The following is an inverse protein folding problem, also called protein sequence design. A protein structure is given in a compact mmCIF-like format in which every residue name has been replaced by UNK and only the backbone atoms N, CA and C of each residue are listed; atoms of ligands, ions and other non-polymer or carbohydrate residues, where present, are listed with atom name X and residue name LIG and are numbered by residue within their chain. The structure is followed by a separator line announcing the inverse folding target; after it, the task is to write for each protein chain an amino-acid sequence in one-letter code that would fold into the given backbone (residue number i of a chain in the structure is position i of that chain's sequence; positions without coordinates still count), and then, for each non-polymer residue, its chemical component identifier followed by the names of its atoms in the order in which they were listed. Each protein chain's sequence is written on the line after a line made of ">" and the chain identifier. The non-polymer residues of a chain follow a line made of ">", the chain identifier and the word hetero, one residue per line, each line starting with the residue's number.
data_IF_292608718881
#
_entry.id   IF_292608718881
#
_cell.length_a   1.000
_cell.length_b   1.000
_cell.length_c   1.000
_cell.angle_alpha   90.00
_cell.angle_beta   90.00
_cell.angle_gamma   90.00
#
_symmetry.space_group_name_H-M   'P 1'
#
loop_
_entity.id
_entity.type
_entity.pdbx_description
1 polymer ?
#
# COMPACT_ATOMS: atom_id res chain seq x y z
N UNK A 1 0.17 -27.03 6.47
CA UNK A 1 0.73 -25.66 6.21
C UNK A 1 -0.21 -25.23 5.54
N UNK A 2 -1.37 -24.01 6.69
CA UNK A 2 -2.70 -23.69 6.29
C UNK A 2 -2.32 -22.40 5.74
N UNK A 3 -2.29 -22.67 4.18
CA UNK A 3 -2.49 -21.28 3.22
C UNK A 3 -4.14 -21.11 3.63
N UNK A 4 -3.78 -20.11 4.59
CA UNK A 4 -5.10 -19.12 4.92
C UNK A 4 -5.46 -18.38 3.37
N UNK A 5 -5.83 -19.17 2.72
CA UNK A 5 -6.41 -18.41 0.91
C UNK A 5 -6.72 -17.26 1.79
N UNK A 6 -6.46 -15.77 2.34
CA UNK A 6 -6.82 -14.72 2.39
C UNK A 6 -7.88 -13.95 1.51
N UNK A 7 -8.94 -13.73 1.61
CA UNK A 7 -10.08 -12.75 0.91
C UNK A 7 -9.29 -11.77 -0.17
N UNK A 8 -8.03 -12.29 -0.22
CA UNK A 8 -7.47 -11.76 -2.45
C UNK A 8 -7.41 -10.71 -2.21
N UNK A 9 -7.04 -9.28 -0.95
CA UNK A 9 -6.00 -7.78 -0.83
C UNK A 9 -5.97 -7.59 0.35
N UNK A 10 -4.99 -6.86 0.85
CA UNK A 10 -4.89 -5.90 2.28
C UNK A 10 -5.59 -5.30 2.16
N UNK A 11 -6.40 -4.96 2.97
CA UNK A 11 -7.95 -3.90 3.67
C UNK A 11 -7.09 -3.64 5.14
N UNK A 12 -7.25 -2.39 5.30
CA UNK A 12 -7.12 -1.42 6.56
C UNK A 12 -8.61 -2.10 7.46
N UNK A 13 -8.35 -2.30 8.63
CA UNK A 13 -9.62 -2.67 9.93
C UNK A 13 -10.09 -1.60 10.04
N UNK A 14 -9.85 -0.37 9.84
CA UNK A 14 -10.55 0.84 9.55
C UNK A 14 -10.38 1.72 7.82
N UNK A 15 -11.63 2.18 7.93
CA UNK A 15 -11.59 3.42 6.41
C UNK A 15 -10.49 4.31 6.34
N UNK A 16 -10.08 4.41 5.60
CA UNK A 16 -8.66 5.37 5.61
C UNK A 16 -9.85 7.08 5.16
N UNK A 17 -9.87 7.96 6.39
CA UNK A 17 -10.69 9.42 5.99
C UNK A 17 -9.95 10.08 5.07
N UNK A 18 -10.04 10.88 4.33
CA UNK A 18 -9.91 11.98 3.38
C UNK A 18 -8.66 12.58 3.98
N UNK A 19 -9.26 12.86 5.04
CA UNK A 19 -8.21 14.22 5.59
C UNK A 19 -7.18 13.63 6.44
N UNK A 20 -7.39 12.22 7.13
CA UNK A 20 -6.60 12.07 7.95
C UNK A 20 -5.72 9.56 7.47
N UNK A 21 -4.85 9.94 6.52
CA UNK A 21 -4.35 9.14 5.78
C UNK A 21 -3.46 8.14 7.01
N UNK A 22 -3.53 7.61 7.68
CA UNK A 22 -3.13 6.69 9.12
C UNK A 22 -2.87 5.38 8.65
N UNK A 23 -3.84 4.90 7.78
CA UNK A 23 -3.47 3.21 7.42
C UNK A 23 -2.26 3.35 6.58
N UNK A 24 -1.78 2.42 5.86
CA UNK A 24 -0.55 2.39 5.31
C UNK A 24 -0.25 0.62 5.35
N UNK A 25 0.41 0.39 4.28
CA UNK A 25 0.78 -0.63 3.70
C UNK A 25 2.57 -0.68 3.50
N UNK A 26 3.46 -1.17 4.75
CA UNK A 26 4.47 -1.10 4.14
C UNK A 26 5.34 -2.07 3.85
N UNK A 27 6.33 -1.71 2.70
CA UNK A 27 7.17 -3.15 2.00
C UNK A 27 8.79 -2.33 2.31
N UNK A 28 9.75 -3.45 2.93
CA UNK A 28 10.72 -3.69 3.11
C UNK A 28 11.55 -4.58 2.32
N UNK A 29 12.02 -3.56 1.20
CA UNK A 29 13.03 -4.27 0.26
C UNK A 29 14.42 -5.01 0.67
N UNK A 30 14.97 -4.90 1.95
CA UNK A 30 15.86 -5.10 2.96
C UNK A 30 17.21 -4.44 2.80
N UNK A 31 17.16 -4.17 1.36
CA UNK A 31 18.86 -2.79 0.38
C UNK A 31 17.80 -1.69 -0.16
N UNK A 32 18.78 -1.10 -0.49
CA UNK A 32 18.16 0.05 -1.34
C UNK A 32 18.19 -0.06 -2.88
N UNK A 33 17.17 0.21 -2.91
CA UNK A 33 16.29 0.17 -4.45
C UNK A 33 16.02 1.52 -5.26
N UNK A 34 16.30 1.26 -6.62
CA UNK A 34 15.96 2.71 -6.96
C UNK A 34 14.07 1.95 -7.81
N UNK A 35 12.97 2.48 -6.77
CA UNK A 35 11.74 2.03 -7.37
C UNK A 35 11.09 3.12 -8.36
N UNK A 36 10.89 2.53 -9.73
CA UNK A 36 10.83 3.50 -11.12
C UNK A 36 8.91 3.49 -11.11
N UNK A 37 8.07 2.55 -10.90
CA UNK A 37 6.71 2.36 -11.00
C UNK A 37 6.19 1.72 -9.88
N UNK A 38 5.07 1.85 -9.57
CA UNK A 38 4.01 1.29 -8.42
C UNK A 38 2.63 0.89 -9.53
N UNK A 39 2.09 -0.06 -9.14
CA UNK A 39 1.09 -0.82 -9.25
C UNK A 39 0.27 -1.61 -8.39
N UNK A 40 -1.25 -1.00 -8.54
CA UNK A 40 -2.13 -1.19 -6.87
C UNK A 40 -2.89 -2.25 -7.53
N UNK A 41 -3.64 -3.28 -6.96
CA UNK A 41 -4.71 -3.84 -7.13
C UNK A 41 -5.76 -3.79 -6.17
N UNK A 42 -7.09 -4.00 -6.40
CA UNK A 42 -8.10 -3.89 -5.30
C UNK A 42 -7.95 -5.02 -4.68
N UNK A 43 -9.13 -5.65 -4.11
CA UNK A 43 -9.63 -7.00 -3.39
C UNK A 43 -10.44 -7.87 -4.66
N UNK A 44 -9.48 -8.71 -5.00
CA UNK A 44 -10.41 -9.38 -6.48
C UNK A 44 -11.17 -10.45 -5.81
N UNK A 45 -10.99 -11.23 -4.71
CA UNK A 45 -11.87 -12.25 -4.12
C UNK A 45 -12.81 -13.30 -4.58
N UNK A 46 -12.47 -14.02 -5.88
CA UNK A 46 -13.13 -14.45 -6.81
C UNK A 46 -13.87 -14.15 -7.86
N UNK A 47 -13.45 -12.53 -8.15
CA UNK A 47 -14.29 -11.96 -8.92
C UNK A 47 -15.89 -11.51 -7.90
N UNK A 48 -15.74 -11.49 -7.14
CA UNK A 48 -17.06 -10.84 -5.93
C UNK A 48 -16.65 -9.49 -5.41
N UNK A 49 -15.16 -9.26 -5.35
CA UNK A 49 -14.49 -8.15 -4.99
C UNK A 49 -14.80 -6.91 -5.34
N UNK A 50 -14.99 -5.32 -4.93
CA UNK A 50 -15.31 -4.61 -5.50
C UNK A 50 -14.72 -3.16 -4.55
N UNK A 51 -13.64 -3.34 -4.00
CA UNK A 51 -13.15 -2.63 -2.76
C UNK A 51 -11.21 -2.32 -3.58
N UNK A 52 -11.37 -1.14 -3.70
CA UNK A 52 -10.11 -0.45 -4.49
C UNK A 52 -9.54 0.84 -3.43
N UNK A 53 -8.07 0.90 -3.21
CA UNK A 53 -7.82 2.42 -3.59
C UNK A 53 -7.44 3.17 -4.38
N UNK A 54 -8.83 4.24 -4.58
CA UNK A 54 -8.89 5.12 -5.76
C UNK A 54 -7.96 5.91 -5.70
N UNK A 55 -7.00 6.50 -4.43
CA UNK A 55 -6.13 7.60 -4.55
C UNK A 55 -5.26 6.92 -2.94
N UNK A 56 -3.62 6.99 -3.64
CA UNK A 56 -2.70 6.89 -2.74
C UNK A 56 -1.70 7.47 -2.42
N UNK A 57 -0.91 7.98 -1.50
CA UNK A 57 0.06 8.73 -1.46
C UNK A 57 1.73 7.58 -0.65
N UNK A 58 2.64 8.28 -1.60
CA UNK A 58 3.87 7.20 -1.05
C UNK A 58 4.65 7.99 -0.32
N UNK A 59 5.07 7.02 0.80
CA UNK A 59 6.38 8.06 1.34
C UNK A 59 7.38 6.71 1.58
N UNK A 60 8.58 7.31 1.51
CA UNK A 60 9.67 5.86 1.38
C UNK A 60 10.47 6.65 2.66
N UNK A 61 11.74 5.75 2.59
CA UNK A 61 12.68 5.82 3.48
C UNK A 61 13.81 4.93 3.23
N UNK A 62 15.47 5.39 3.53
CA UNK A 62 16.73 4.69 3.59
C UNK A 62 17.04 4.30 5.10
N UNK A 63 16.16 4.91 6.14
CA UNK A 63 16.82 4.54 7.23
C UNK A 63 15.81 3.62 8.42
N UNK A 64 14.65 3.58 7.80
CA UNK A 64 13.69 3.05 8.33
C UNK A 64 12.60 3.90 9.37
N UNK A 65 13.36 4.98 9.79
CA UNK A 65 12.93 5.75 10.76
C UNK A 65 12.85 7.72 10.09
N UNK A 66 13.24 7.58 9.30
CA UNK A 66 13.10 9.30 8.52
C UNK A 66 12.18 8.50 7.30
N UNK A 67 11.03 9.47 7.25
CA UNK A 67 10.17 9.22 6.20
C UNK A 67 10.08 10.20 5.23
N UNK A 68 9.88 10.57 3.93
CA UNK A 68 10.15 11.34 3.16
C UNK A 68 8.51 11.38 2.37
N UNK A 69 8.01 12.15 1.83
CA UNK A 69 6.38 11.74 0.92
C UNK A 69 6.89 12.51 -0.37
N UNK A 70 6.67 11.36 -1.54
CA UNK A 70 6.72 11.42 -2.98
C UNK A 70 6.15 12.31 -3.24
N UNK A 71 6.24 13.15 -4.54
CA UNK A 71 6.00 13.81 -5.23
C UNK A 71 6.41 13.78 -6.35
N UNK A 72 5.40 14.31 -7.48
CA UNK A 72 6.08 14.36 -9.21
C UNK A 72 7.21 15.79 -8.94
N UNK A 73 7.28 15.46 -9.91
CA UNK A 73 7.94 16.69 -10.44
C UNK A 73 6.78 17.49 -10.86
N UNK A 74 6.44 18.79 -10.28
CA UNK A 74 5.53 19.57 -10.81
C UNK A 74 6.72 20.92 -10.71
#
# INVERSE_FOLDING_TARGET
>A
LDFDDGDGAWCPDVMAEPDSLKEFLQIDLRTLHFVTLVGTQGRHADGVGNEFAQRYKIKYSRDGTRWVSWRDRQ
#
